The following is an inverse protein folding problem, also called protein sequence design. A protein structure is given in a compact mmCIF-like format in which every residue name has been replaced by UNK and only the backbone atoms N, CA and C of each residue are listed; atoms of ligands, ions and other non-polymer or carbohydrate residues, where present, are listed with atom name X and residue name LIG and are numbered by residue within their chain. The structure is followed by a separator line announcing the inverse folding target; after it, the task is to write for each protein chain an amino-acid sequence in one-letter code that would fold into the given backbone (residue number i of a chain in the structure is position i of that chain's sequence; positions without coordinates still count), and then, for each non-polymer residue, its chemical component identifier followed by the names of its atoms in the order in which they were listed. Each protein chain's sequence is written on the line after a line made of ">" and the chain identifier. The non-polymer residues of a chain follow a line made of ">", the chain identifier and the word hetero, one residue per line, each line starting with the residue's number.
data_IF_625106603437
#
_entry.id   IF_625106603437
#
_cell.length_a   1.000
_cell.length_b   1.000
_cell.length_c   1.000
_cell.angle_alpha   90.00
_cell.angle_beta   90.00
_cell.angle_gamma   90.00
#
_symmetry.space_group_name_H-M   'P 1'
#
loop_
_entity.id
_entity.type
_entity.pdbx_description
1 polymer ?
#
# COMPACT_ATOMS: atom_id res chain seq x y z
N UNK A 1 -13.25 -6.51 2.94
CA UNK A 1 -12.81 -5.13 2.55
C UNK A 1 -12.14 -5.11 1.37
N UNK A 2 -12.61 -4.61 0.48
CA UNK A 2 -11.77 -4.64 -0.71
C UNK A 2 -10.41 -3.01 -0.77
N UNK A 3 -10.48 -2.83 -2.88
CA UNK A 3 -9.50 -1.96 -2.15
C UNK A 3 -10.55 -0.13 -2.17
N UNK A 4 -11.34 -0.98 -3.42
CA UNK A 4 -12.91 0.35 -3.31
C UNK A 4 -13.71 0.52 -1.70
N UNK A 5 -13.27 -0.58 -0.95
CA UNK A 5 -13.78 0.05 0.48
C UNK A 5 -12.97 0.58 1.03
N UNK A 6 -10.89 0.84 0.87
CA UNK A 6 -10.37 1.16 1.34
C UNK A 6 -10.36 2.88 0.64
N UNK A 7 -10.18 2.98 -0.57
CA UNK A 7 -10.87 3.85 -1.59
C UNK A 7 -12.26 5.00 -0.72
N UNK A 8 -12.83 4.80 -0.57
CA UNK A 8 -13.88 5.06 0.07
C UNK A 8 -14.35 5.55 1.31
N UNK A 9 -13.41 4.89 2.14
CA UNK A 9 -13.35 5.03 3.39
C UNK A 9 -11.70 5.96 3.73
N UNK A 10 -10.96 6.38 2.48
CA UNK A 10 -9.99 7.29 2.45
C UNK A 10 -10.22 8.26 2.21
N UNK A 11 -11.08 8.84 1.56
CA UNK A 11 -11.81 9.86 0.82
C UNK A 11 -12.48 10.14 1.91
N UNK A 12 -13.63 9.64 2.57
CA UNK A 12 -14.09 10.11 3.60
C UNK A 12 -13.70 10.35 4.88
N UNK A 13 -12.77 10.18 5.40
CA UNK A 13 -11.52 10.61 6.52
C UNK A 13 -10.51 11.89 6.49
N UNK A 14 -10.28 11.54 4.70
CA UNK A 14 -9.20 12.39 4.23
C UNK A 14 -9.78 13.81 3.56
N UNK A 15 -11.20 14.13 3.62
CA UNK A 15 -12.01 14.91 3.06
C UNK A 15 -12.27 15.39 1.47
N UNK A 16 -10.91 14.40 0.90
CA UNK A 16 -10.97 14.46 -0.64
C UNK A 16 -11.49 14.24 -1.63
N UNK A 17 -11.44 13.76 -2.62
CA UNK A 17 -11.95 13.50 -3.83
C UNK A 17 -12.13 11.88 -4.32
N UNK A 18 -12.54 10.87 -4.26
CA UNK A 18 -12.63 9.74 -4.41
C UNK A 18 -11.18 8.91 -5.31
N UNK A 19 -11.44 10.06 -6.37
CA UNK A 19 -10.04 10.11 -7.34
C UNK A 19 -9.05 10.12 -7.10
N UNK A 20 -8.49 10.91 -5.64
CA UNK A 20 -6.81 11.52 -5.16
C UNK A 20 -6.74 10.13 -4.07
N UNK A 21 -8.25 9.56 -3.72
CA UNK A 21 -7.94 8.58 -2.76
C UNK A 21 -7.43 7.35 -3.17
N UNK A 22 -7.97 7.12 -4.84
CA UNK A 22 -7.52 6.32 -5.21
C UNK A 22 -6.16 6.09 -5.78
N UNK A 23 -6.15 7.67 -6.48
CA UNK A 23 -4.28 7.59 -6.66
C UNK A 23 -3.38 7.48 -5.39
N UNK A 24 -3.67 8.04 -4.48
CA UNK A 24 -2.86 7.67 -3.72
C UNK A 24 -3.00 6.41 -2.80
N UNK A 25 -3.44 5.31 -2.88
CA UNK A 25 -3.55 3.81 -2.53
C UNK A 25 -2.40 3.55 -3.69
N UNK A 26 -3.28 3.68 -4.86
CA UNK A 26 -2.01 3.16 -5.98
C UNK A 26 -0.92 3.45 -5.94
N UNK A 27 -0.28 5.13 -5.64
CA UNK A 27 1.27 5.45 -5.17
C UNK A 27 2.19 4.49 -4.49
N UNK A 28 0.84 4.58 -2.96
CA UNK A 28 1.42 3.80 -1.65
C UNK A 28 1.76 2.10 -2.45
N UNK A 29 0.76 1.52 -2.97
CA UNK A 29 1.28 0.20 -3.39
C UNK A 29 2.61 0.48 -4.46
N UNK A 30 2.58 0.70 -5.47
CA UNK A 30 3.38 0.92 -6.20
C UNK A 30 4.99 1.89 -5.58
N UNK A 31 4.50 2.49 -4.43
CA UNK A 31 6.28 2.66 -3.96
C UNK A 31 6.46 1.29 -2.72
N UNK A 32 5.73 0.89 -2.56
CA UNK A 32 6.51 -0.11 -1.77
C UNK A 32 6.97 -1.73 -2.60
N UNK A 33 6.31 -1.70 -3.81
CA UNK A 33 6.50 -3.01 -4.70
C UNK A 33 7.65 -2.14 -5.39
N UNK A 34 7.94 -1.03 -5.49
CA UNK A 34 9.36 -0.90 -5.96
C UNK A 34 10.41 -0.74 -4.85
N UNK A 35 10.27 -0.38 -3.74
CA UNK A 35 11.04 -0.91 -2.82
C UNK A 35 11.52 -2.32 -2.65
N UNK A 36 10.35 -3.26 -2.45
CA UNK A 36 10.66 -4.50 -2.10
C UNK A 36 11.52 -5.02 -3.49
N UNK A 37 11.11 -4.97 -4.66
CA UNK A 37 12.13 -4.89 -5.90
C UNK A 37 13.38 -4.50 -5.82
N UNK A 38 13.87 -3.53 -5.51
CA UNK A 38 14.91 -3.56 -4.62
C UNK A 38 15.82 -3.67 -3.62
N UNK A 39 15.03 -5.06 -3.52
CA UNK A 39 15.33 -5.76 -2.14
C UNK A 39 15.73 -4.62 -0.27
N UNK A 40 14.58 -3.81 -0.53
CA UNK A 40 14.79 -3.12 0.60
C UNK A 40 13.27 -3.35 1.43
N UNK A 41 12.98 -2.99 2.20
CA UNK A 41 12.23 -3.09 3.37
C UNK A 41 11.54 -2.16 3.24
N UNK A 42 10.36 -2.29 4.03
CA UNK A 42 9.29 -0.96 4.09
C UNK A 42 8.67 -1.34 5.08
N UNK A 43 8.97 -0.04 6.36
CA UNK A 43 8.14 -0.13 7.70
C UNK A 43 7.03 1.03 7.47
N UNK A 44 6.21 0.30 7.89
CA UNK A 44 5.04 1.64 8.27
C UNK A 44 4.28 1.50 9.55
N UNK A 45 5.28 2.44 10.42
CA UNK A 45 4.81 2.01 12.20
C UNK A 45 3.22 2.35 12.25
N UNK A 46 2.64 1.52 13.16
CA UNK A 46 1.28 1.16 13.14
C UNK A 46 0.75 0.39 12.54
N UNK A 47 1.35 -0.24 11.36
CA UNK A 47 0.23 -1.19 10.34
C UNK A 47 1.62 -2.07 10.78
N UNK A 48 2.68 -2.13 9.62
CA UNK A 48 3.74 -3.26 9.37
C UNK A 48 4.39 -3.20 9.43
N UNK A 49 5.20 -4.43 8.77
CA UNK A 49 7.09 -4.14 7.63
C UNK A 49 6.35 -5.09 6.63
N UNK A 50 7.03 -4.93 5.39
CA UNK A 50 6.99 -5.54 3.69
C UNK A 50 7.96 -5.96 4.01
N UNK A 51 8.84 -7.30 4.05
CA UNK A 51 9.97 -7.50 3.08
C UNK A 51 9.81 -8.50 2.05
N UNK A 52 10.76 -8.86 1.14
CA UNK A 52 10.51 -10.04 0.26
C UNK A 52 11.16 -11.06 1.11
N UNK A 53 10.70 -11.80 1.29
CA UNK A 53 10.44 -13.39 1.80
C UNK A 53 11.41 -14.27 0.94
N UNK A 54 12.36 -14.87 0.89
CA UNK A 54 12.91 -16.27 0.26
C UNK A 54 12.05 -17.50 0.44
N UNK A 55 11.47 -17.47 -0.58
CA UNK A 55 10.27 -19.28 -0.31
C UNK A 55 11.81 -20.35 -0.77
N UNK A 56 11.83 -21.03 0.06
CA UNK A 56 11.95 -22.53 -0.38
C UNK A 56 11.39 -22.94 -1.54
N UNK A 57 11.65 -23.48 -2.50
CA UNK A 57 11.50 -24.63 -3.54
C UNK A 57 10.27 -25.36 -2.85
N UNK A 58 9.00 -25.63 -3.51
CA UNK A 58 8.00 -26.70 -2.80
C UNK A 58 7.39 -27.02 -4.29
#
# INVERSE_FOLDING_TARGET
>A
MTKADLVAIMAKTSGGSKTAAERAIEAMVSGIVESLRRGRRVTISGFGTFVVAKRAAR
#
